data_IF_114996947811
#
_entry.id   IF_114996947811
#
_cell.length_a   1.000
_cell.length_b   1.000
_cell.length_c   1.000
_cell.angle_alpha   90.00
_cell.angle_beta   90.00
_cell.angle_gamma   90.00
#
_symmetry.space_group_name_H-M   'P 1'
#
loop_
_entity.id
_entity.type
_entity.pdbx_description
1 polymer ?
#
# COMPACT_ATOMS: atom_id res chain seq x y z
N UNK A 1 8.26 2.70 26.85
CA UNK A 1 7.55 2.41 25.56
C UNK A 1 6.89 1.36 26.17
N UNK A 2 5.81 0.78 25.90
CA UNK A 2 4.58 0.48 26.05
C UNK A 2 4.31 -1.14 25.84
N UNK A 3 5.46 -1.09 24.15
CA UNK A 3 5.69 -2.24 23.75
C UNK A 3 7.29 -2.74 23.20
N UNK A 4 7.71 -3.34 24.28
CA UNK A 4 9.10 -3.38 24.09
C UNK A 4 9.43 -4.39 22.44
N UNK A 5 10.42 -4.89 22.20
CA UNK A 5 10.63 -5.44 20.86
C UNK A 5 11.43 -6.82 21.43
N UNK A 6 10.72 -7.75 21.34
CA UNK A 6 11.01 -9.51 22.03
C UNK A 6 11.63 -10.40 21.06
N UNK A 7 11.61 -11.19 22.26
CA UNK A 7 12.46 -12.17 21.10
C UNK A 7 11.12 -13.31 20.24
N UNK A 8 9.88 -13.04 21.19
CA UNK A 8 8.87 -14.30 20.60
C UNK A 8 8.29 -13.07 19.25
N UNK A 9 8.37 -11.96 18.91
CA UNK A 9 8.76 -11.58 17.55
C UNK A 9 9.15 -12.30 16.96
N UNK A 10 10.11 -13.06 16.64
CA UNK A 10 10.99 -13.79 16.13
C UNK A 10 11.20 -15.30 15.82
N UNK A 11 9.98 -16.02 16.35
CA UNK A 11 9.16 -17.47 16.18
C UNK A 11 8.92 -18.06 15.13
N UNK A 12 8.44 -16.79 14.28
CA UNK A 12 8.12 -17.56 12.56
C UNK A 12 9.90 -17.52 11.67
N UNK A 13 10.58 -16.35 12.19
CA UNK A 13 11.80 -16.39 11.87
C UNK A 13 12.53 -17.74 11.53
N UNK A 14 12.81 -18.40 13.16
CA UNK A 14 12.95 -19.25 13.65
C UNK A 14 13.09 -20.92 13.35
N UNK A 15 11.00 -20.97 12.93
CA UNK A 15 10.47 -21.74 12.57
C UNK A 15 10.97 -21.76 10.77
N UNK A 16 11.26 -20.55 10.30
CA UNK A 16 11.65 -20.88 8.69
C UNK A 16 12.92 -21.22 8.61
N UNK A 17 14.06 -21.08 9.57
CA UNK A 17 15.55 -20.75 9.42
C UNK A 17 16.16 -21.90 8.66
N UNK A 18 15.89 -23.27 9.37
CA UNK A 18 16.56 -24.52 9.14
C UNK A 18 16.83 -24.65 7.86
N UNK A 19 15.37 -24.67 7.03
CA UNK A 19 15.21 -25.30 5.65
C UNK A 19 14.98 -23.91 4.82
N UNK A 20 15.53 -22.57 5.11
CA UNK A 20 15.13 -20.87 4.59
C UNK A 20 13.84 -21.16 3.92
N UNK A 21 12.83 -21.42 4.44
CA UNK A 21 11.60 -21.56 4.04
C UNK A 21 10.77 -20.01 3.71
N UNK A 22 10.37 -20.86 2.38
CA UNK A 22 9.49 -19.07 2.19
C UNK A 22 8.57 -18.82 3.15
N UNK A 23 7.73 -18.12 3.04
CA UNK A 23 6.16 -17.50 3.20
C UNK A 23 5.95 -16.05 2.85
N UNK A 24 4.47 -15.35 3.35
CA UNK A 24 4.40 -14.12 2.82
C UNK A 24 5.73 -13.13 3.39
N UNK A 25 6.05 -13.41 4.09
CA UNK A 25 7.28 -12.66 4.62
C UNK A 25 8.57 -12.78 4.80
N UNK A 26 8.67 -13.93 4.17
CA UNK A 26 10.22 -14.63 3.88
C UNK A 26 10.38 -15.29 2.72
N UNK A 27 11.01 -14.85 1.82
CA UNK A 27 11.73 -15.27 0.36
C UNK A 27 13.04 -15.53 0.38
N UNK A 28 13.49 -16.24 -0.88
CA UNK A 28 14.92 -16.26 -1.33
C UNK A 28 14.98 -16.09 -2.88
N UNK A 29 15.94 -15.00 -2.93
CA UNK A 29 16.61 -14.91 -4.35
C UNK A 29 17.81 -15.63 -4.39
N UNK A 30 17.96 -15.55 -6.13
CA UNK A 30 19.12 -16.38 -6.43
C UNK A 30 19.92 -15.43 -6.53
N UNK A 31 21.07 -16.00 -6.62
CA UNK A 31 22.76 -15.06 -6.87
C UNK A 31 22.54 -14.66 -8.53
N UNK A 32 22.12 -14.63 -9.20
CA UNK A 32 21.65 -14.35 -11.11
C UNK A 32 20.73 -13.00 -10.48
N UNK A 33 19.77 -13.62 -10.02
CA UNK A 33 18.88 -12.08 -9.80
C UNK A 33 19.17 -10.84 -8.88
N UNK A 34 20.45 -10.66 -8.19
CA UNK A 34 21.13 -9.75 -7.75
C UNK A 34 22.30 -9.31 -8.46
N UNK A 35 22.71 -9.89 -9.21
CA UNK A 35 23.56 -10.02 -10.56
C UNK A 35 22.83 -9.05 -11.52
N UNK A 36 21.84 -9.69 -11.93
CA UNK A 36 21.04 -8.67 -12.68
C UNK A 36 20.10 -7.12 -12.26
N UNK A 37 20.00 -7.27 -10.68
CA UNK A 37 19.55 -5.96 -10.43
C UNK A 37 20.86 -4.83 -10.44
N UNK A 38 22.01 -5.31 -10.52
CA UNK A 38 23.26 -4.54 -10.22
C UNK A 38 23.41 -4.52 -8.68
N UNK A 39 23.47 -5.78 -7.97
CA UNK A 39 23.82 -5.39 -6.27
C UNK A 39 22.71 -4.82 -5.99
N UNK A 40 21.63 -4.56 -6.15
CA UNK A 40 20.97 -3.74 -5.29
C UNK A 40 19.97 -4.92 -4.31
N UNK A 41 20.53 -4.74 -2.90
CA UNK A 41 20.38 -5.88 -1.82
C UNK A 41 18.87 -5.23 -0.99
N UNK A 42 18.02 -4.73 -1.50
CA UNK A 42 17.10 -3.77 -0.73
C UNK A 42 16.29 -5.29 -0.92
N UNK A 43 15.66 -5.53 0.12
CA UNK A 43 14.67 -6.14 0.95
C UNK A 43 12.87 -5.78 0.57
N UNK A 44 13.22 -5.43 -0.31
CA UNK A 44 11.62 -5.68 -1.52
C UNK A 44 10.77 -6.71 -1.07
N UNK A 45 9.85 -7.05 -0.81
CA UNK A 45 8.79 -8.20 -0.29
C UNK A 45 8.19 -8.07 -1.57
N UNK A 46 8.57 -9.88 -2.88
CA UNK A 46 7.73 -9.78 -3.36
C UNK A 46 6.40 -10.57 -3.43
N UNK A 47 5.88 -11.20 -2.48
CA UNK A 47 5.10 -11.53 -1.87
C UNK A 47 3.82 -10.69 -1.43
N UNK A 48 4.47 -9.13 -1.31
CA UNK A 48 3.49 -8.48 -0.71
C UNK A 48 2.40 -8.04 -1.74
N UNK A 49 1.23 -8.13 -1.38
CA UNK A 49 0.14 -7.81 -2.12
C UNK A 49 0.11 -6.37 -2.07
N UNK A 50 -0.06 -5.10 -2.69
CA UNK A 50 -0.21 -3.89 -2.73
C UNK A 50 -1.56 -3.49 -2.44
N UNK A 51 -2.10 -2.91 -1.35
CA UNK A 51 -3.53 -2.47 -0.94
C UNK A 51 -3.29 -0.80 -1.62
N UNK A 52 -2.30 -0.21 -1.97
CA UNK A 52 -2.32 0.95 -2.20
C UNK A 52 -3.18 0.95 -3.35
N UNK A 53 -3.45 2.18 -3.20
CA UNK A 53 -4.64 3.24 -4.38
C UNK A 53 -3.53 2.73 -5.23
N UNK A 54 -4.02 2.24 -6.69
CA UNK A 54 -2.90 2.14 -7.74
C UNK A 54 -3.72 3.56 -9.28
N UNK A 55 -4.54 4.41 -8.47
CA UNK A 55 -4.93 5.31 -9.40
C UNK A 55 -3.39 6.14 -9.59
N UNK A 56 -3.61 6.65 -10.76
CA UNK A 56 -2.41 7.85 -11.43
C UNK A 56 -3.44 9.14 -10.60
N UNK A 57 -1.79 10.00 -10.83
CA UNK A 57 -1.97 11.17 -10.44
C UNK A 57 -3.24 12.03 -11.20
N UNK A 58 -3.27 11.68 -12.72
CA UNK A 58 -4.43 12.13 -13.63
C UNK A 58 -5.77 11.66 -12.96
N UNK A 59 -6.08 10.48 -12.95
CA UNK A 59 -7.26 9.57 -12.58
C UNK A 59 -7.56 10.27 -11.15
N UNK A 60 -6.72 10.59 -10.22
CA UNK A 60 -6.77 11.70 -9.05
C UNK A 60 -7.81 12.78 -8.91
N UNK A 61 -7.02 13.76 -10.57
CA UNK A 61 -6.97 15.00 -10.55
C UNK A 61 -8.74 14.79 -11.51
N UNK A 62 -9.16 13.55 -12.05
CA UNK A 62 -10.40 13.91 -12.87
C UNK A 62 -11.39 13.38 -11.89
N UNK A 63 -11.30 12.57 -10.88
CA UNK A 63 -11.75 12.30 -9.92
C UNK A 63 -12.32 13.41 -8.79
N UNK A 64 -11.46 14.25 -8.54
CA UNK A 64 -11.28 15.64 -7.80
C UNK A 64 -12.34 16.86 -8.47
N UNK A 65 -12.23 16.52 -9.73
CA UNK A 65 -13.50 17.62 -10.96
C UNK A 65 -14.74 16.75 -10.76
N UNK A 66 -14.89 15.53 -10.93
CA UNK A 66 -15.93 14.99 -10.34
C UNK A 66 -16.85 15.01 -9.63
N UNK A 67 -15.80 15.18 -8.56
CA UNK A 67 -16.65 15.46 -7.11
C UNK A 67 -16.72 16.43 -6.54
N UNK A 68 -16.09 17.42 -7.08
CA UNK A 68 -16.24 18.51 -6.91
C UNK A 68 -17.35 19.61 -8.00
N UNK A 69 -17.86 18.94 -8.84
CA UNK A 69 -19.23 18.92 -9.69
C UNK A 69 -20.21 18.64 -9.13
N UNK A 70 -20.23 17.19 -8.46
CA UNK A 70 -21.59 16.70 -7.58
C UNK A 70 -21.56 17.62 -6.50
N UNK A 71 -20.65 18.04 -5.90
CA UNK A 71 -20.77 19.15 -4.80
C UNK A 71 -21.60 20.12 -4.78
N UNK A 72 -20.46 21.05 -6.30
CA UNK A 72 -21.63 22.05 -6.90
C UNK A 72 -23.19 21.99 -7.22
N UNK A 73 -23.44 21.10 -7.91
CA UNK A 73 -25.01 20.62 -7.74
C UNK A 73 -25.49 20.68 -6.73
N UNK A 74 -25.25 19.78 -5.88
CA UNK A 74 -26.09 19.77 -4.42
C UNK A 74 -25.91 21.40 -3.94
N UNK A 75 -24.93 22.23 -3.64
CA UNK A 75 -25.25 23.19 -3.16
C UNK A 75 -26.21 24.33 -3.58
N UNK A 76 -26.32 24.20 -4.81
CA UNK A 76 -27.19 24.59 -5.86
C UNK A 76 -28.36 24.16 -5.56
N UNK A 77 -28.88 23.12 -5.58
CA UNK A 77 -29.84 22.47 -5.03
C UNK A 77 -30.37 23.21 -3.35
N UNK A 78 -29.99 23.01 -2.59
CA UNK A 78 -29.97 23.60 -1.06
C UNK A 78 -29.86 25.20 -1.67
N UNK A 79 -29.64 25.92 -1.89
CA UNK A 79 -29.56 27.49 -1.92
C UNK A 79 -30.75 27.89 -2.92
N UNK A 80 -31.51 26.75 -4.19
CA UNK A 80 -32.19 27.04 -4.66
C UNK A 80 -33.70 26.63 -3.23
N UNK A 81 -33.75 25.69 -2.42
CA UNK A 81 -34.46 25.76 -1.84
C UNK A 81 -34.35 26.59 -0.45
N UNK A 82 -33.32 27.15 -0.19
CA UNK A 82 -34.16 28.61 0.90
C UNK A 82 -34.25 29.57 0.32
N UNK A 83 -34.41 29.83 -1.18
CA UNK A 83 -34.74 31.00 -1.61
C UNK A 83 -36.21 30.89 -1.99
N UNK A 84 -36.59 29.58 -1.87
CA UNK A 84 -38.31 29.49 -1.95
C UNK A 84 -38.95 30.05 -0.30
N UNK A 85 -40.04 31.11 -0.61
CA UNK A 85 -40.77 31.76 0.55
C UNK A 85 -41.43 30.71 1.45
#
# INVERSE_FOLDING_TARGET
KKTPFTLDRFEEFFRLLPDRGGSERSWTVTRQEIEAKNYDLKAVNPNAKSNADTRTPEELLDLIETKRQEVAEALAVLRGMKERP
#
